data_IF_060351755382
#
_entry.id   IF_060351755382
#
_cell.length_a   1.000
_cell.length_b   1.000
_cell.length_c   1.000
_cell.angle_alpha   90.00
_cell.angle_beta   90.00
_cell.angle_gamma   90.00
#
_symmetry.space_group_name_H-M   'P 1'
#
loop_
_entity.id
_entity.type
_entity.pdbx_description
1 polymer ?
#
# COMPACT_ATOMS: atom_id res chain seq x y z
N UNK A 1 19.47 -10.28 -17.01
CA UNK A 1 19.39 -9.11 -17.58
C UNK A 1 18.21 -8.45 -17.86
N UNK A 2 18.10 -7.22 -17.64
CA UNK A 2 16.51 -6.09 -18.38
C UNK A 2 17.27 -5.83 -19.69
N UNK A 3 15.94 -5.96 -20.61
CA UNK A 3 16.29 -5.62 -21.80
C UNK A 3 15.12 -4.33 -22.17
N UNK A 4 15.31 -3.34 -23.07
CA UNK A 4 14.19 -2.71 -23.70
C UNK A 4 12.61 -2.99 -24.57
N UNK A 5 12.06 -2.08 -23.17
CA UNK A 5 10.81 -2.40 -23.01
C UNK A 5 10.21 -2.95 -22.24
N UNK A 6 11.42 -3.70 -21.23
CA UNK A 6 10.80 -4.33 -20.13
C UNK A 6 10.39 -2.95 -19.06
N UNK A 7 9.59 -3.26 -17.96
CA UNK A 7 8.99 -2.47 -16.96
C UNK A 7 9.20 -3.62 -15.87
N UNK A 8 10.69 -2.72 -14.60
CA UNK A 8 10.85 -3.83 -13.35
C UNK A 8 9.70 -2.46 -12.87
N UNK A 9 8.83 -3.55 -11.57
CA UNK A 9 8.00 -3.48 -11.10
C UNK A 9 8.70 -3.76 -9.60
N UNK A 10 8.27 -2.76 -8.72
CA UNK A 10 8.65 -3.04 -7.23
C UNK A 10 7.72 -2.73 -6.31
N UNK A 11 8.15 -3.30 -5.14
CA UNK A 11 6.71 -3.24 -4.49
C UNK A 11 7.20 -1.81 -3.17
N UNK A 12 5.83 -1.02 -3.34
CA UNK A 12 5.94 0.08 -2.37
C UNK A 12 6.24 -0.30 -1.43
N UNK A 13 6.11 -1.23 -0.42
CA UNK A 13 6.84 -1.66 1.04
C UNK A 13 8.24 -1.53 1.20
N UNK A 14 9.00 -2.04 -0.14
CA UNK A 14 10.39 -1.91 -0.43
C UNK A 14 11.27 -0.65 -0.50
N UNK A 15 10.44 0.04 -1.53
CA UNK A 15 10.70 1.73 -1.82
C UNK A 15 10.41 2.71 -0.42
N UNK A 16 9.55 2.21 0.57
CA UNK A 16 9.17 2.98 1.82
C UNK A 16 10.21 2.95 3.02
N UNK A 17 10.80 1.72 3.27
CA UNK A 17 12.18 0.67 3.74
C UNK A 17 13.35 1.93 3.13
N UNK A 18 13.98 1.30 2.19
CA UNK A 18 14.96 1.80 1.71
C UNK A 18 15.36 2.87 1.68
N UNK A 19 14.08 4.22 1.87
CA UNK A 19 14.08 5.38 1.78
C UNK A 19 14.01 6.19 2.80
N UNK A 20 13.68 5.16 4.19
CA UNK A 20 14.25 5.64 5.29
C UNK A 20 12.62 6.17 5.82
N UNK A 21 11.77 6.17 4.82
CA UNK A 21 10.06 6.31 5.24
C UNK A 21 9.22 5.80 5.97
N UNK A 22 10.00 4.86 6.73
CA UNK A 22 8.81 4.20 8.09
C UNK A 22 9.25 4.52 9.16
N UNK A 23 8.08 4.65 10.14
CA UNK A 23 8.46 5.09 11.03
C UNK A 23 8.14 4.15 12.08
N UNK A 24 9.29 4.31 13.63
CA UNK A 24 9.12 3.63 14.44
C UNK A 24 7.73 3.62 15.05
N UNK A 25 7.39 2.24 15.19
CA UNK A 25 5.97 2.53 16.30
C UNK A 25 6.28 2.90 17.50
N UNK A 26 7.32 2.58 18.75
CA UNK A 26 7.67 3.00 19.93
C UNK A 26 7.64 4.58 20.09
N UNK A 27 7.93 5.50 18.51
CA UNK A 27 7.82 6.64 18.29
C UNK A 27 6.34 7.19 18.64
N UNK A 28 5.73 6.60 18.38
CA UNK A 28 4.16 6.95 17.92
C UNK A 28 3.85 6.46 19.44
N UNK A 29 3.29 7.25 20.24
CA UNK A 29 2.85 7.24 21.61
C UNK A 29 1.04 7.45 21.80
N UNK A 30 0.23 6.37 22.00
CA UNK A 30 -0.91 6.21 21.52
C UNK A 30 -1.99 6.86 22.93
N UNK A 31 -2.74 7.73 22.52
CA UNK A 31 -3.61 8.56 23.57
C UNK A 31 -4.42 7.82 23.76
N UNK A 32 -5.69 8.11 24.83
CA UNK A 32 -7.31 7.37 25.73
C UNK A 32 -7.98 7.29 23.80
N UNK A 33 -7.70 8.72 22.83
CA UNK A 33 -8.81 8.20 21.92
C UNK A 33 -8.65 6.81 20.75
N UNK A 34 -7.00 6.93 20.43
CA UNK A 34 -6.62 5.43 19.80
C UNK A 34 -6.70 4.18 20.51
N UNK A 35 -6.69 4.21 21.58
CA UNK A 35 -6.87 2.76 22.27
C UNK A 35 -8.40 2.84 22.80
N UNK A 36 -9.02 3.53 22.56
CA UNK A 36 -10.52 3.55 22.77
C UNK A 36 -11.01 3.17 21.10
N UNK A 37 -10.56 3.92 20.11
CA UNK A 37 -11.47 3.39 18.41
C UNK A 37 -10.38 2.30 17.88
N UNK A 38 -9.71 1.79 18.68
CA UNK A 38 -8.97 0.16 18.10
C UNK A 38 -9.92 -0.76 18.37
N UNK A 39 -11.04 -0.93 19.93
CA UNK A 39 -11.75 -2.01 20.37
C UNK A 39 -12.65 -1.87 18.98
N UNK A 40 -13.01 -1.04 18.12
CA UNK A 40 -14.43 -1.65 17.61
C UNK A 40 -13.58 -1.53 15.95
N UNK A 41 -12.15 -1.69 15.56
CA UNK A 41 -11.75 -2.16 14.68
C UNK A 41 -11.78 -3.71 14.35
N UNK A 42 -12.62 -4.56 13.91
CA UNK A 42 -12.56 -6.03 13.51
C UNK A 42 -11.34 -6.27 12.64
N UNK A 43 -10.04 -6.75 12.91
CA UNK A 43 -9.16 -7.14 12.27
C UNK A 43 -9.21 -8.56 11.28
N UNK A 44 -8.80 -8.10 9.76
CA UNK A 44 -8.99 -9.63 8.86
C UNK A 44 -8.18 -10.62 9.34
N UNK A 45 -8.66 -11.90 8.44
CA UNK A 45 -7.41 -12.86 8.47
C UNK A 45 -6.12 -12.23 7.42
N UNK A 46 -4.91 -12.36 8.05
CA UNK A 46 -4.01 -11.98 7.69
C UNK A 46 -3.62 -10.56 7.73
N UNK A 47 -4.69 -9.48 8.38
CA UNK A 47 -4.05 -8.05 8.11
C UNK A 47 -4.85 -7.54 9.80
N UNK A 48 -3.92 -7.02 10.35
CA UNK A 48 -3.92 -6.05 11.90
C UNK A 48 -4.83 -4.77 11.11
N UNK A 49 -4.58 -4.43 10.08
CA UNK A 49 -5.69 -3.12 10.28
C UNK A 49 -5.14 -1.60 10.79
N UNK A 50 -6.27 -1.15 11.27
CA UNK A 50 -6.44 -0.09 12.84
C UNK A 50 -6.52 -0.69 13.72
N UNK A 51 -6.43 -2.12 14.15
CA UNK A 51 -6.74 -2.77 15.25
C UNK A 51 -4.96 -2.32 16.38
N UNK A 52 -4.30 -1.69 15.76
CA UNK A 52 -2.85 -1.71 16.57
C UNK A 52 -2.82 0.09 17.17
N UNK A 53 -2.47 0.07 18.18
CA UNK A 53 -2.90 1.85 18.68
C UNK A 53 -2.07 2.17 18.31
N UNK A 54 -0.72 1.95 17.59
CA UNK A 54 0.60 2.77 17.68
C UNK A 54 -0.15 3.76 15.62
N UNK A 55 -0.76 2.83 15.07
CA UNK A 55 -1.30 2.91 13.43
C UNK A 55 -2.63 3.71 13.92
N UNK A 56 -3.40 3.86 14.73
CA UNK A 56 -4.59 4.43 15.19
C UNK A 56 -4.37 5.85 15.45
N UNK A 57 -3.26 6.23 16.16
CA UNK A 57 -2.68 7.18 16.58
C UNK A 57 -2.20 7.57 15.58
N UNK A 58 -1.26 7.30 14.48
CA UNK A 58 -0.66 7.50 13.84
C UNK A 58 -1.63 8.43 12.65
N UNK A 59 -3.10 7.87 12.11
CA UNK A 59 -3.40 8.25 11.46
C UNK A 59 -4.46 9.33 12.08
N UNK A 60 -4.65 9.67 13.41
CA UNK A 60 -4.97 10.44 13.81
C UNK A 60 -4.44 12.11 14.24
N UNK A 61 -2.86 11.69 14.48
CA UNK A 61 -2.01 12.61 13.99
C UNK A 61 -1.54 13.72 12.85
N UNK A 62 -1.76 12.63 12.16
CA UNK A 62 -2.23 13.33 10.54
C UNK A 62 -2.93 13.04 9.65
N UNK A 63 -4.58 13.03 10.52
CA UNK A 63 -5.79 13.10 9.38
C UNK A 63 -6.53 14.39 10.32
N UNK A 64 -5.80 14.56 12.14
CA UNK A 64 -6.52 14.98 12.80
C UNK A 64 -7.86 13.95 13.16
N UNK A 65 -7.87 14.91 14.87
CA UNK A 65 -8.57 14.13 15.92
C UNK A 65 -10.33 14.37 15.38
N UNK A 66 -10.40 15.86 14.64
CA UNK A 66 -12.34 16.17 14.79
C UNK A 66 -12.69 15.33 13.48
N UNK A 67 -11.64 15.35 12.34
CA UNK A 67 -12.17 13.83 11.26
C UNK A 67 -12.14 12.62 11.49
N UNK A 68 -11.40 12.04 12.28
CA UNK A 68 -11.09 10.63 12.83
C UNK A 68 -12.30 10.32 13.55
N UNK A 69 -13.38 11.25 14.60
CA UNK A 69 -14.00 11.05 15.28
C UNK A 69 -15.08 11.27 14.29
N UNK A 70 -15.38 12.20 13.52
CA UNK A 70 -16.52 12.24 12.36
C UNK A 70 -16.34 10.66 11.67
N UNK A 71 -15.34 10.13 10.95
CA UNK A 71 -15.32 9.31 10.58
C UNK A 71 -15.87 7.94 11.34
N UNK A 72 -15.29 7.53 12.81
CA UNK A 72 -15.86 6.76 13.79
C UNK A 72 -17.26 6.96 13.56
N UNK A 73 -18.12 7.52 14.44
CA UNK A 73 -19.69 7.98 14.17
C UNK A 73 -20.28 7.58 13.10
N UNK A 74 -19.66 8.57 12.14
CA UNK A 74 -19.94 8.11 10.58
C UNK A 74 -20.30 6.62 10.36
N UNK A 75 -19.47 5.44 10.98
CA UNK A 75 -19.11 4.32 10.70
C UNK A 75 -19.60 3.80 11.55
N UNK A 76 -20.04 3.71 12.93
CA UNK A 76 -21.03 3.71 13.97
C UNK A 76 -22.58 3.71 13.69
N UNK A 77 -23.11 4.92 13.29
CA UNK A 77 -24.44 5.33 12.52
C UNK A 77 -24.77 4.00 11.46
N UNK A 78 -23.94 3.83 10.14
CA UNK A 78 -24.36 3.18 8.73
C UNK A 78 -23.98 2.17 9.07
N UNK A 79 -23.26 1.10 10.13
CA UNK A 79 -23.21 0.00 10.51
C UNK A 79 -24.09 -0.90 10.70
N UNK A 80 -25.25 -0.96 11.41
CA UNK A 80 -26.60 -1.18 11.37
C UNK A 80 -27.33 -1.11 9.53
N UNK A 81 -26.92 -0.67 8.88
CA UNK A 81 -27.72 -0.37 7.77
C UNK A 81 -26.64 -1.57 6.73
N UNK A 82 -25.91 -2.12 6.94
CA UNK A 82 -25.09 -3.04 6.26
C UNK A 82 -23.58 -2.31 5.32
N UNK A 83 -23.60 -0.93 5.64
CA UNK A 83 -22.49 0.08 4.83
C UNK A 83 -21.18 -0.06 5.91
N UNK A 84 -20.33 -1.01 4.64
CA UNK A 84 -19.23 -1.38 5.39
C UNK A 84 -18.06 -0.45 4.54
N UNK A 85 -17.31 -0.10 5.24
CA UNK A 85 -15.62 1.07 5.23
C UNK A 85 -15.65 2.00 5.32
N UNK A 86 -16.85 3.09 5.43
CA UNK A 86 -17.42 4.28 5.98
C UNK A 86 -16.06 5.09 6.38
N UNK A 87 -15.91 4.50 7.68
CA UNK A 87 -14.87 4.96 8.45
C UNK A 87 -13.84 5.24 7.07
N UNK A 88 -13.00 4.59 6.86
CA UNK A 88 -11.78 4.82 5.52
C UNK A 88 -12.30 5.85 4.40
N UNK A 89 -13.78 5.69 4.12
CA UNK A 89 -14.13 7.03 3.32
C UNK A 89 -13.99 8.78 3.76
N UNK A 90 -14.09 8.38 5.34
CA UNK A 90 -13.96 9.72 5.97
C UNK A 90 -13.05 10.24 6.21
N UNK A 91 -12.32 8.83 6.53
CA UNK A 91 -10.91 9.22 7.56
C UNK A 91 -9.67 9.34 6.35
N UNK A 92 -9.86 8.80 5.34
CA UNK A 92 -8.95 9.06 3.69
C UNK A 92 -8.35 8.19 3.37
N UNK A 93 -7.47 8.18 2.51
CA UNK A 93 -6.83 6.77 2.23
C UNK A 93 -5.62 6.93 2.96
N UNK A 94 -4.74 7.78 3.78
CA UNK A 94 -3.79 7.00 4.96
C UNK A 94 -4.39 5.64 5.68
N UNK A 95 -5.61 5.74 6.38
CA UNK A 95 -6.37 4.98 7.21
C UNK A 95 -6.60 3.59 6.80
N UNK A 96 -7.15 3.48 5.43
CA UNK A 96 -6.81 2.61 4.69
C UNK A 96 -5.95 1.86 4.09
N UNK A 97 -4.49 2.53 3.68
CA UNK A 97 -3.35 2.19 3.08
C UNK A 97 -2.18 2.09 4.01
N UNK A 98 -2.23 2.73 5.29
CA UNK A 98 -1.68 2.33 6.34
C UNK A 98 -1.11 0.79 6.67
N UNK A 99 0.33 0.43 6.63
CA UNK A 99 0.74 -0.81 6.89
C UNK A 99 1.74 -0.89 7.84
N UNK A 100 2.17 -1.88 8.43
CA UNK A 100 2.78 -2.29 9.30
C UNK A 100 2.51 -2.54 10.94
N UNK A 101 3.14 -2.44 11.55
CA UNK A 101 3.07 -2.94 13.38
C UNK A 101 2.42 -4.39 13.07
N UNK A 102 2.66 -6.02 12.39
CA UNK A 102 2.65 -6.95 12.57
C UNK A 102 3.72 -7.48 11.59
N UNK A 103 4.05 -8.97 12.26
CA UNK A 103 4.90 -10.08 11.37
C UNK A 103 4.78 -9.74 9.96
N UNK A 104 6.53 -9.42 9.68
CA UNK A 104 7.88 -9.43 10.59
C UNK A 104 8.28 -8.23 10.90
N UNK A 105 7.02 -6.86 10.73
CA UNK A 105 7.56 -5.59 10.88
C UNK A 105 6.96 -4.66 12.38
N UNK A 106 6.43 -5.49 13.33
CA UNK A 106 5.71 -5.18 14.80
C UNK A 106 5.80 -3.43 14.96
N UNK A 107 7.54 -3.77 14.91
CA UNK A 107 8.19 -2.40 15.05
C UNK A 107 8.03 -1.13 14.69
N UNK A 108 7.79 -1.45 12.99
CA UNK A 108 7.81 -0.31 12.05
C UNK A 108 6.06 -0.16 11.59
N UNK A 109 5.46 1.28 11.01
CA UNK A 109 4.85 1.57 10.52
C UNK A 109 5.10 2.21 9.03
N UNK A 110 4.42 1.51 7.97
CA UNK A 110 4.87 1.84 6.85
C UNK A 110 3.60 2.80 5.87
N UNK A 111 3.36 4.09 6.43
CA UNK A 111 2.99 4.89 5.35
C UNK A 111 3.01 5.24 4.26
N UNK A 112 1.52 5.12 3.53
CA UNK A 112 2.09 4.86 1.85
C UNK A 112 2.61 6.21 1.33
N UNK A 113 3.35 5.71 0.18
CA UNK A 113 3.72 6.66 -0.48
C UNK A 113 2.78 7.41 -0.92
N UNK A 114 2.95 8.67 -1.16
CA UNK A 114 1.80 9.61 -1.93
C UNK A 114 2.57 9.66 -3.34
N UNK A 115 1.83 9.87 -4.43
CA UNK A 115 1.62 9.59 -5.92
C UNK A 115 3.30 10.47 -6.47
N UNK A 116 3.50 11.39 -5.54
CA UNK A 116 4.59 12.46 -6.18
C UNK A 116 6.25 12.18 -5.85
N UNK A 117 6.15 11.55 -4.39
CA UNK A 117 7.40 11.20 -4.06
C UNK A 117 7.30 9.65 -4.52
N UNK A 118 6.81 8.85 -5.15
CA UNK A 118 6.38 7.51 -5.53
C UNK A 118 6.83 7.87 -7.17
N UNK A 119 6.77 9.13 -7.79
CA UNK A 119 7.29 9.47 -9.03
C UNK A 119 8.79 9.90 -9.19
N UNK A 120 9.36 10.23 -8.19
CA UNK A 120 10.50 10.95 -8.22
C UNK A 120 11.48 9.57 -8.01
N UNK A 121 11.22 8.57 -7.13
CA UNK A 121 11.55 7.14 -6.55
C UNK A 121 11.76 6.37 -8.59
N UNK A 122 10.50 6.15 -8.79
CA UNK A 122 10.42 5.64 -9.95
C UNK A 122 11.48 6.11 -11.01
N UNK A 123 11.61 7.17 -11.27
CA UNK A 123 12.25 7.86 -12.18
C UNK A 123 13.76 7.88 -11.68
N UNK A 124 14.08 8.19 -10.48
CA UNK A 124 15.59 7.79 -9.94
C UNK A 124 16.11 5.95 -10.43
N UNK A 125 15.02 5.20 -10.40
CA UNK A 125 15.64 3.72 -10.31
C UNK A 125 15.06 3.40 -11.87
N UNK A 126 14.54 4.35 -12.83
CA UNK A 126 14.34 4.44 -14.12
C UNK A 126 16.05 4.82 -14.88
N UNK A 127 16.95 5.71 -14.52
CA UNK A 127 17.54 6.39 -14.42
C UNK A 127 18.54 5.51 -14.18
N UNK A 128 18.78 4.64 -13.07
CA UNK A 128 19.73 3.49 -12.31
C UNK A 128 19.62 2.44 -13.51
N UNK A 129 18.37 1.77 -13.70
CA UNK A 129 18.00 0.20 -13.88
C UNK A 129 18.42 0.71 -15.82
N UNK A 130 17.94 1.87 -16.54
CA UNK A 130 18.04 1.96 -17.90
C UNK A 130 16.89 1.41 -18.98
N UNK A 131 16.05 1.41 -17.81
CA UNK A 131 14.70 0.70 -18.02
C UNK A 131 13.01 1.10 -17.53
N UNK A 132 11.89 1.05 -17.82
CA UNK A 132 10.52 1.30 -17.03
C UNK A 132 10.61 0.94 -16.05
N UNK A 133 10.09 1.92 -14.95
CA UNK A 133 9.89 1.16 -13.37
C UNK A 133 8.54 1.57 -12.97
N UNK A 134 8.01 1.06 -12.52
CA UNK A 134 6.88 0.62 -11.44
C UNK A 134 6.84 0.90 -9.97
N UNK A 135 6.32 1.10 -9.36
CA UNK A 135 5.74 1.07 -7.86
C UNK A 135 4.70 1.15 -7.79
N UNK A 136 4.76 -0.45 -7.55
CA UNK A 136 3.26 -1.02 -7.20
C UNK A 136 3.09 -1.88 -5.67
N UNK A 137 1.53 -1.60 -5.29
CA UNK A 137 1.43 -2.22 -4.25
C UNK A 137 0.52 -3.55 -4.28
N UNK A 138 0.68 -4.14 -3.84
CA UNK A 138 0.08 -5.91 -4.69
C UNK A 138 -0.17 -6.44 -3.21
N UNK A 139 -1.41 -7.30 -2.88
CA UNK A 139 -1.73 -8.12 -2.57
C UNK A 139 -2.68 -9.24 -2.87
N UNK A 140 -3.22 -10.52 -2.38
CA UNK A 140 -3.83 -11.30 -3.14
C UNK A 140 -5.18 -11.18 -3.34
N UNK A 141 -5.98 -9.81 -2.99
CA UNK A 141 -7.06 -9.86 -3.35
C UNK A 141 -7.10 -8.49 -4.55
N UNK A 142 -6.04 -8.22 -4.90
CA UNK A 142 -5.76 -7.14 -6.18
C UNK A 142 -4.49 -6.48 -5.64
N UNK A 143 -4.70 -5.30 -6.12
CA UNK A 143 -3.70 -4.08 -6.05
C UNK A 143 -3.40 -2.29 -6.41
N UNK A 144 -2.49 -1.87 -6.68
CA UNK A 144 -2.25 -0.55 -6.97
C UNK A 144 -1.13 -0.09 -7.72
N UNK A 145 -0.88 0.96 -8.46
CA UNK A 145 0.53 0.98 -9.03
C UNK A 145 0.15 3.13 -8.78
N UNK A 146 1.28 2.69 -7.76
CA UNK A 146 1.75 4.11 -6.67
C UNK A 146 2.07 5.02 -8.05
N UNK A 147 3.30 4.76 -8.66
CA UNK A 147 3.82 5.42 -9.72
C UNK A 147 4.24 4.38 -10.83
N UNK A 148 4.40 5.05 -12.21
CA UNK A 148 5.16 4.17 -12.98
C UNK A 148 6.68 5.86 -13.11
N UNK A 149 7.25 5.45 -14.45
CA UNK A 149 8.53 6.15 -14.69
C UNK A 149 7.77 6.38 -16.13
N UNK A 150 8.41 7.38 -16.86
CA UNK A 150 8.24 7.34 -18.66
C UNK A 150 8.08 6.42 -19.16
N UNK A 151 9.16 5.16 -19.28
CA UNK A 151 9.27 4.45 -20.10
C UNK A 151 8.92 2.97 -19.49
N UNK A 152 7.97 3.01 -18.70
CA UNK A 152 7.42 2.13 -17.92
C UNK A 152 5.95 1.89 -18.99
N UNK A 153 5.26 0.55 -18.86
CA UNK A 153 3.96 0.18 -19.30
C UNK A 153 2.83 1.30 -18.55
N UNK A 154 1.69 1.45 -19.09
CA UNK A 154 0.88 2.10 -18.54
C UNK A 154 0.11 1.66 -17.18
N UNK A 155 -0.48 1.97 -15.93
CA UNK A 155 -0.94 1.54 -15.17
C UNK A 155 -1.68 0.48 -15.11
N UNK A 156 -2.71 0.73 -16.15
CA UNK A 156 -4.07 -0.80 -16.60
C UNK A 156 -3.41 -1.45 -17.14
N UNK A 157 -2.04 -1.69 -18.20
CA UNK A 157 -1.32 -2.75 -18.01
C UNK A 157 -0.92 -3.34 -17.15
N UNK A 158 0.05 -2.69 -16.57
CA UNK A 158 0.78 -3.20 -15.37
C UNK A 158 -0.34 -4.10 -14.11
N UNK A 159 -1.67 -3.25 -13.99
CA UNK A 159 -2.69 -4.07 -13.05
C UNK A 159 -3.03 -5.45 -13.96
N UNK A 160 -3.75 -5.58 -15.13
CA UNK A 160 -3.52 -6.46 -15.78
C UNK A 160 -2.99 -7.53 -15.55
N UNK A 161 -1.69 -7.79 -16.08
CA UNK A 161 -0.29 -8.52 -16.49
C UNK A 161 -0.23 -8.77 -14.46
N UNK A 162 -0.35 -8.00 -13.32
CA UNK A 162 0.27 -8.25 -12.30
C UNK A 162 -0.56 -8.88 -11.21
N UNK A 163 -2.21 -9.03 -11.54
CA UNK A 163 -3.45 -9.58 -10.79
C UNK A 163 -3.08 -10.41 -9.93
N UNK A 164 -2.55 -11.52 -10.33
CA UNK A 164 -2.16 -12.90 -9.76
C UNK A 164 -0.85 -12.43 -8.68
N UNK A 165 -0.71 -11.32 -8.68
CA UNK A 165 0.08 -11.07 -7.50
C UNK A 165 1.54 -11.89 -7.62
N UNK A 166 2.17 -11.61 -8.60
CA UNK A 166 3.74 -12.82 -9.13
C UNK A 166 4.75 -11.78 -8.06
N UNK A 167 4.83 -11.44 -6.97
CA UNK A 167 5.57 -10.96 -5.94
C UNK A 167 5.34 -12.01 -5.04
N UNK A 168 4.16 -12.52 -4.73
CA UNK A 168 4.01 -13.46 -3.95
C UNK A 168 3.37 -12.61 -2.89
N UNK A 169 3.22 -12.84 -1.37
CA UNK A 169 3.18 -12.35 -0.13
C UNK A 169 3.73 -12.97 0.83
N UNK A 170 3.91 -12.38 2.17
CA UNK A 170 4.25 -12.95 3.09
C UNK A 170 5.72 -12.78 3.37
N UNK A 171 5.98 -14.28 3.50
CA UNK A 171 7.85 -14.45 3.52
C UNK A 171 8.35 -14.82 2.02
N UNK A 172 7.57 -14.80 0.90
CA UNK A 172 8.44 -15.09 -0.10
C UNK A 172 9.60 -14.28 -0.85
N UNK A 173 9.72 -13.29 -0.17
CA UNK A 173 11.04 -12.41 0.04
C UNK A 173 11.26 -11.89 -1.43
N UNK A 174 10.48 -11.73 -2.18
CA UNK A 174 10.31 -11.25 -3.37
C UNK A 174 9.98 -10.09 -3.84
N UNK A 175 10.44 -8.71 -3.63
CA UNK A 175 10.09 -7.14 -3.71
C UNK A 175 10.50 -6.80 -4.97
N UNK A 176 10.60 -7.74 -6.00
CA UNK A 176 10.43 -6.85 -7.40
C UNK A 176 10.56 -7.62 -8.12
N UNK A 177 9.93 -7.82 -9.73
CA UNK A 177 9.94 -8.34 -10.73
C UNK A 177 10.45 -7.69 -11.70
N UNK A 178 10.30 -8.33 -13.21
CA UNK A 178 10.52 -8.01 -14.24
C UNK A 178 8.99 -8.35 -15.49
N UNK A 179 8.56 -7.30 -15.93
CA UNK A 179 7.53 -7.50 -16.97
C UNK A 179 8.17 -7.36 -18.55
N UNK A 180 8.14 -8.39 -18.79
CA UNK A 180 8.28 -8.15 -20.30
C UNK A 180 7.31 -8.44 -21.61
N UNK A 181 6.93 -7.99 -22.45
CA UNK A 181 6.51 -8.01 -23.65
C UNK A 181 7.16 -9.10 -24.32
N UNK A 182 5.75 -9.79 -24.69
CA UNK A 182 6.37 -10.71 -25.46
C UNK A 182 5.92 -10.72 -27.31
N UNK A 183 6.87 -10.75 -28.07
CA UNK A 183 6.30 -10.62 -29.32
C UNK A 183 6.11 -11.99 -29.89
N UNK A 184 4.63 -11.71 -30.23
CA UNK A 184 3.74 -13.56 -30.46
C UNK A 184 2.40 -12.92 -30.53
N UNK A 185 1.67 -13.76 -31.44
CA UNK A 185 0.21 -13.68 -31.18
C UNK A 185 -0.69 -14.37 -30.51
N UNK A 186 -0.89 -13.75 -28.88
CA UNK A 186 -1.70 -14.22 -28.13
C UNK A 186 -3.00 -15.16 -28.75
N UNK A 187 -2.86 -16.07 -29.45
CA UNK A 187 -3.97 -16.75 -29.74
C UNK A 187 -4.95 -16.92 -28.20
N UNK A 188 -6.19 -16.22 -28.12
CA UNK A 188 -7.12 -16.37 -26.66
C UNK A 188 -7.27 -18.01 -26.83
N UNK A 189 -6.88 -18.80 -24.97
CA UNK A 189 -7.17 -20.13 -25.14
C UNK A 189 -9.03 -19.67 -24.51
N UNK A 190 -9.52 -20.96 -25.31
CA UNK A 190 -10.91 -20.94 -25.48
C UNK A 190 -11.25 -20.71 -23.89
#
# INVERSE_FOLDING_TARGET
MVRSGDTVFVSEKLVILLTGRTVPADAVRPGRLARMLVRFVKPRPGSRGLSVPEKMQYVIDRTGRPRVVVAAAASAITRPFGWHGVFYRVAGSLARDLDGGRPPYEHLLFPPLDRVDARVVANVLEEAVGTGVAIVDLNDFGGSVRATSERALPARELMAALRDNPLGQRAAGTPFGILRPVAGDVTPVP
#
